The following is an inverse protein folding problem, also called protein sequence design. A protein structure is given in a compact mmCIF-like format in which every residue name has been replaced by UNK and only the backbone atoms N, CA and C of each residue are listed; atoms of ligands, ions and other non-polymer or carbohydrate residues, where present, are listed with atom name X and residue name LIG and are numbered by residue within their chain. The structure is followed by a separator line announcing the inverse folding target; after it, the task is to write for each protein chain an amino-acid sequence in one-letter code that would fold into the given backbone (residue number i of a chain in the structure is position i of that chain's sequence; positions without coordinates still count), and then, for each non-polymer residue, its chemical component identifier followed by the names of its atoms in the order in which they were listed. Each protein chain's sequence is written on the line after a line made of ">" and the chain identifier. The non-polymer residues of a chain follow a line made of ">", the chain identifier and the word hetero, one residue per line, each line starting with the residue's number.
data_IF_922682001232
#
_entry.id   IF_922682001232
#
_cell.length_a   1.000
_cell.length_b   1.000
_cell.length_c   1.000
_cell.angle_alpha   90.00
_cell.angle_beta   90.00
_cell.angle_gamma   90.00
#
_symmetry.space_group_name_H-M   'P 1'
#
loop_
_entity.id
_entity.type
_entity.pdbx_description
1 polymer ?
#
# COMPACT_ATOMS: atom_id res chain seq x y z
N UNK A 1 -10.05 -5.62 -24.44
CA UNK A 1 -10.51 -4.59 -23.39
C UNK A 1 -9.04 -4.76 -22.75
N UNK A 2 -8.21 -3.73 -22.95
CA UNK A 2 -6.94 -3.31 -22.35
C UNK A 2 -7.16 -2.96 -20.43
N UNK A 3 -7.65 -3.91 -19.36
CA UNK A 3 -8.14 -2.89 -18.22
C UNK A 3 -6.36 -1.70 -17.88
N UNK A 4 -6.72 -0.76 -17.84
CA UNK A 4 -6.00 0.45 -17.27
C UNK A 4 -5.57 0.31 -16.02
N UNK A 5 -4.16 -0.22 -15.57
CA UNK A 5 -4.00 -0.88 -14.61
C UNK A 5 -3.72 0.60 -14.03
N UNK A 6 -5.17 0.99 -12.51
CA UNK A 6 -5.02 2.33 -12.05
C UNK A 6 -4.03 2.31 -10.86
N UNK A 7 -2.81 2.89 -11.09
CA UNK A 7 -1.92 3.26 -10.02
C UNK A 7 -2.60 4.76 -8.99
N UNK A 8 -2.08 4.06 -7.97
CA UNK A 8 -2.44 6.05 -7.13
C UNK A 8 -0.77 6.06 -6.60
N UNK A 9 -0.36 7.65 -7.01
CA UNK A 9 0.68 8.35 -5.86
C UNK A 9 0.52 9.16 -4.85
N UNK A 10 0.87 8.27 -3.50
CA UNK A 10 1.26 9.15 -2.22
C UNK A 10 2.59 9.09 -2.39
N UNK A 11 2.39 10.33 -1.85
CA UNK A 11 3.83 11.21 -1.62
C UNK A 11 5.10 10.75 -2.57
N UNK A 12 4.77 10.45 -3.65
CA UNK A 12 5.70 9.96 -5.06
C UNK A 12 5.98 8.65 -5.11
N UNK A 13 5.50 7.90 -4.34
CA UNK A 13 5.68 6.20 -4.47
C UNK A 13 4.43 5.93 -4.79
N UNK A 14 4.57 4.85 -5.58
CA UNK A 14 3.59 4.67 -6.35
C UNK A 14 2.66 3.16 -5.95
N UNK A 15 1.59 3.27 -5.91
CA UNK A 15 0.55 2.43 -5.06
C UNK A 15 -0.89 1.44 -6.08
N UNK A 16 -0.95 0.32 -5.44
CA UNK A 16 -1.98 -0.48 -6.28
C UNK A 16 -2.82 -0.25 -5.99
N UNK A 17 -4.11 -0.27 -5.49
CA UNK A 17 -5.27 -1.09 -4.64
C UNK A 17 -5.67 -2.23 -5.45
N UNK A 18 -5.43 -3.52 -4.45
CA UNK A 18 -5.95 -4.91 -5.30
C UNK A 18 -7.17 -4.92 -5.13
N UNK A 19 -8.12 -4.31 -4.75
CA UNK A 19 -9.55 -4.08 -4.85
C UNK A 19 -10.33 -2.78 -4.63
N UNK A 20 -9.71 -2.19 -5.69
CA UNK A 20 -10.28 -0.26 -6.69
C UNK A 20 -11.75 0.22 -5.84
N UNK A 21 -12.77 -1.29 -5.50
CA UNK A 21 -13.91 -0.67 -4.84
C UNK A 21 -13.77 -0.66 -3.79
N UNK A 22 -12.86 -1.69 -2.80
CA UNK A 22 -12.96 -1.34 -1.35
C UNK A 22 -12.67 0.48 -0.54
N UNK A 23 -13.66 0.47 -0.14
CA UNK A 23 -13.88 1.77 0.57
C UNK A 23 -12.70 1.60 1.72
N UNK A 24 -12.27 0.49 2.52
CA UNK A 24 -11.14 0.54 3.21
C UNK A 24 -9.61 0.78 2.79
N UNK A 25 -9.43 0.45 1.62
CA UNK A 25 -7.99 0.50 1.01
C UNK A 25 -8.32 2.34 0.35
N UNK A 26 -9.39 2.41 0.03
CA UNK A 26 -9.43 3.85 -0.49
C UNK A 26 -9.61 4.95 0.69
N UNK A 27 -9.58 4.71 1.87
CA UNK A 27 -9.47 5.70 3.39
C UNK A 27 -7.94 5.48 3.45
N UNK A 28 -7.58 4.44 3.38
CA UNK A 28 -6.19 4.11 3.66
C UNK A 28 -5.42 4.95 2.55
N UNK A 29 -5.61 4.47 1.79
CA UNK A 29 -4.74 5.74 0.68
C UNK A 29 -5.03 7.19 0.85
N UNK A 30 -6.06 7.88 1.12
CA UNK A 30 -6.30 9.17 1.51
C UNK A 30 -5.75 9.71 2.67
N UNK A 31 -5.88 8.95 3.80
CA UNK A 31 -5.37 9.00 5.03
C UNK A 31 -3.61 9.14 4.66
N UNK A 32 -3.09 7.88 3.88
CA UNK A 32 -1.73 8.58 3.47
C UNK A 32 -1.12 9.13 2.61
N UNK A 33 -2.39 9.76 1.97
CA UNK A 33 -1.92 11.28 0.85
C UNK A 33 -2.31 12.39 1.68
N UNK A 34 -2.71 12.25 2.48
CA UNK A 34 -3.22 14.22 3.36
C UNK A 34 -2.92 13.96 4.64
N UNK A 35 -2.62 12.76 5.50
CA UNK A 35 -2.49 12.81 7.42
C UNK A 35 -1.06 12.19 7.50
N UNK A 36 -0.37 11.15 7.31
CA UNK A 36 0.75 10.93 6.90
C UNK A 36 1.61 11.58 6.17
N UNK A 37 2.71 11.69 7.84
CA UNK A 37 4.27 12.16 7.01
C UNK A 37 4.62 11.32 6.22
N UNK A 38 5.57 12.39 5.24
CA UNK A 38 6.22 11.65 4.38
C UNK A 38 7.45 10.75 4.66
N UNK A 39 8.17 10.88 5.29
CA UNK A 39 9.16 10.17 6.64
C UNK A 39 8.37 9.38 6.97
N UNK A 40 7.18 9.15 7.85
CA UNK A 40 6.26 8.04 8.18
C UNK A 40 6.04 6.90 7.45
N UNK A 41 5.47 7.11 6.32
CA UNK A 41 4.88 6.73 5.06
C UNK A 41 6.61 5.86 4.65
N UNK A 42 7.39 6.65 4.10
CA UNK A 42 9.11 5.89 4.11
C UNK A 42 9.40 5.23 4.60
N UNK A 43 9.27 4.88 5.81
CA UNK A 43 10.12 4.49 7.43
C UNK A 43 8.95 3.33 7.03
N UNK A 44 7.84 3.43 7.04
CA UNK A 44 6.57 2.29 7.03
C UNK A 44 6.95 1.07 5.64
N UNK A 45 7.46 2.04 4.75
CA UNK A 45 8.12 1.26 3.35
C UNK A 45 8.99 0.38 3.76
N UNK A 46 9.90 1.51 3.90
CA UNK A 46 11.57 0.70 4.23
C UNK A 46 11.22 -0.40 5.09
N UNK A 47 10.70 -0.92 6.44
CA UNK A 47 10.71 -1.99 6.83
C UNK A 47 9.71 -2.93 5.86
N UNK A 48 9.08 -2.53 5.24
CA UNK A 48 8.88 -3.43 4.16
C UNK A 48 9.41 -4.09 3.04
N UNK A 49 10.62 -3.42 2.25
CA UNK A 49 11.69 -3.55 1.79
C UNK A 49 12.37 -4.67 2.14
N UNK A 50 12.97 -4.15 3.65
CA UNK A 50 13.86 -4.89 4.23
C UNK A 50 13.50 -6.21 4.75
N UNK A 51 12.07 -6.35 5.02
CA UNK A 51 11.82 -7.93 5.41
C UNK A 51 11.62 -8.36 4.35
N UNK A 52 12.71 -9.23 3.02
CA UNK A 52 12.39 -9.80 2.34
C UNK A 52 13.20 -11.49 3.20
N UNK A 53 12.16 -12.12 4.12
CA UNK A 53 12.83 -13.22 4.24
C UNK A 53 11.24 -14.04 5.03
N UNK A 54 10.03 -13.14 5.52
CA UNK A 54 9.24 -13.36 5.47
C UNK A 54 7.73 -12.19 5.26
N UNK A 55 6.73 -11.93 4.80
CA UNK A 55 5.83 -11.04 4.46
C UNK A 55 5.55 -10.12 5.58
N UNK A 56 5.98 -9.13 6.04
CA UNK A 56 5.63 -8.71 7.70
C UNK A 56 4.62 -7.38 7.17
N UNK A 57 3.04 -7.80 7.82
CA UNK A 57 2.15 -6.65 7.93
C UNK A 57 2.20 -6.06 8.34
N UNK A 58 1.96 -4.48 7.74
CA UNK A 58 1.49 -3.48 8.20
C UNK A 58 0.06 -3.68 8.33
N UNK A 59 -0.29 -3.50 9.93
CA UNK A 59 -1.96 -3.63 10.37
C UNK A 59 -2.57 -2.27 10.57
N UNK A 60 -2.41 -1.39 9.47
CA UNK A 60 -3.46 -0.05 9.92
C UNK A 60 -5.32 -0.90 9.71
N UNK A 61 -5.65 -0.79 10.39
CA UNK A 61 -7.06 -0.89 9.52
C UNK A 61 -7.38 -2.12 8.94
N UNK A 62 -6.32 -3.06 8.90
CA UNK A 62 -6.69 -4.60 8.30
C UNK A 62 -6.07 -4.32 7.17
N UNK A 63 -5.22 -3.66 6.62
CA UNK A 63 -4.46 -3.49 5.25
C UNK A 63 -2.99 -3.63 5.24
N UNK A 64 -2.65 -4.72 4.04
CA UNK A 64 -1.34 -4.63 4.08
C UNK A 64 -0.69 -4.20 2.85
N UNK A 65 0.25 -3.78 2.91
CA UNK A 65 1.64 -3.44 2.04
C UNK A 65 2.30 -4.08 1.44
N UNK A 66 2.42 -4.76 -0.22
CA UNK A 66 3.62 -5.19 -0.75
C UNK A 66 3.74 -4.46 -1.72
N UNK A 67 5.49 -4.74 -1.57
CA UNK A 67 6.25 -4.25 -2.39
C UNK A 67 7.03 -4.91 -3.52
N UNK A 68 6.68 -4.69 -4.52
CA UNK A 68 6.99 -5.33 -5.78
C UNK A 68 8.56 -4.70 -6.47
N UNK A 69 9.27 -5.66 -7.14
CA UNK A 69 10.49 -5.54 -7.66
C UNK A 69 10.81 -4.22 -8.94
N UNK A 70 9.40 -4.04 -9.64
CA UNK A 70 8.98 -2.91 -10.46
C UNK A 70 8.92 -1.22 -9.67
N UNK A 71 9.07 -1.61 -8.31
CA UNK A 71 9.50 -0.05 -7.47
C UNK A 71 7.74 0.40 -7.47
N UNK A 72 6.64 -0.86 -7.17
CA UNK A 72 5.55 -0.21 -6.72
C UNK A 72 4.73 -1.20 -5.43
N UNK A 73 4.12 -0.27 -4.70
CA UNK A 73 3.36 -1.14 -3.76
C UNK A 73 1.88 -1.69 -4.04
N UNK A 74 1.54 -2.92 -3.61
CA UNK A 74 0.06 -3.37 -3.66
C UNK A 74 -0.50 -3.29 -2.43
N UNK A 75 -1.54 -2.78 -2.34
CA UNK A 75 -2.58 -2.67 -1.07
C UNK A 75 -3.76 -3.65 -0.76
N UNK A 76 -3.79 -4.47 -0.26
CA UNK A 76 -4.38 -5.74 -0.12
C UNK A 76 -5.58 -5.86 1.46
N UNK A 77 -6.29 -6.15 1.86
CA UNK A 77 -7.13 -6.06 3.01
C UNK A 77 -6.27 -7.51 3.95
N UNK A 78 -6.18 -7.34 4.79
CA UNK A 78 -5.96 -8.58 5.47
C UNK A 78 -6.92 -9.38 6.32
N UNK A 79 -7.60 -10.36 5.43
CA UNK A 79 -8.61 -11.03 6.07
C UNK A 79 -8.13 -11.99 7.26
N UNK A 80 -8.66 -11.74 8.33
CA UNK A 80 -8.20 -12.68 9.66
C UNK A 80 -9.49 -13.55 9.30
N UNK A 81 -9.25 -14.80 8.63
CA UNK A 81 -9.55 -16.20 8.44
C UNK A 81 -9.54 -16.76 9.98
#
# INVERSE_FOLDING_TARGET
>A
MEEKEEFTMIHGLKFKLKDPHSETLKKVVHDWEHHSDHNKLHDLLHEARNASGNKQHFKDEGVTAVHHSDGYYTLEKTEHH
#
